data_IF_933987075779
#
_entry.id   IF_933987075779
#
_cell.length_a   1.000
_cell.length_b   1.000
_cell.length_c   1.000
_cell.angle_alpha   90.00
_cell.angle_beta   90.00
_cell.angle_gamma   90.00
#
_symmetry.space_group_name_H-M   'P 1'
#
loop_
_entity.id
_entity.type
_entity.pdbx_description
1 polymer ?
#
# COMPACT_ATOMS: atom_id res chain seq x y z
N UNK A 1 -0.42 3.92 -3.65
CA UNK A 1 -0.74 3.18 -2.44
C UNK A 1 -1.69 3.55 -1.28
N UNK A 2 -0.77 5.20 -0.79
CA UNK A 2 -1.79 5.65 0.25
C UNK A 2 -3.31 6.41 0.09
N UNK A 3 -3.58 6.70 -1.73
CA UNK A 3 -4.91 7.06 -1.56
C UNK A 3 -5.98 6.04 -2.15
N UNK A 4 -5.40 4.83 -2.78
CA UNK A 4 -5.91 3.59 -2.46
C UNK A 4 -6.80 3.48 -1.04
N UNK A 5 -5.38 2.95 -0.28
CA UNK A 5 -5.89 2.99 1.09
C UNK A 5 -6.80 3.78 1.86
N UNK A 6 -6.69 4.80 1.58
CA UNK A 6 -7.49 5.84 2.20
C UNK A 6 -9.08 5.74 1.65
N UNK A 7 -8.92 5.84 0.45
CA UNK A 7 -10.54 5.27 -0.68
C UNK A 7 -10.93 4.10 -0.15
N UNK A 8 -10.50 3.00 0.55
CA UNK A 8 -10.78 2.08 1.51
C UNK A 8 -10.95 2.47 2.66
N UNK A 9 -11.01 3.50 2.78
CA UNK A 9 -10.86 3.48 4.50
C UNK A 9 -9.97 2.93 5.33
N UNK A 10 -8.94 2.60 5.09
CA UNK A 10 -8.37 1.59 6.04
C UNK A 10 -7.17 2.25 6.52
N UNK A 11 -7.04 2.37 8.17
CA UNK A 11 -5.63 2.83 8.73
C UNK A 11 -4.30 1.99 8.13
N UNK A 12 -3.12 2.96 8.45
CA UNK A 12 -1.91 1.94 8.31
C UNK A 12 -1.74 0.40 8.95
N UNK A 13 -2.29 0.86 10.22
CA UNK A 13 -2.20 -0.24 10.94
C UNK A 13 -2.95 -1.39 10.06
N UNK A 14 -4.57 -1.00 9.91
CA UNK A 14 -5.50 -2.33 9.64
C UNK A 14 -4.68 -2.85 8.08
N UNK A 15 -4.00 -2.16 7.45
CA UNK A 15 -3.26 -2.48 6.15
C UNK A 15 -2.01 -3.44 6.41
N UNK A 16 -1.31 -3.01 7.64
CA UNK A 16 0.13 -3.70 8.27
C UNK A 16 -0.60 -5.32 8.68
N UNK A 17 -1.31 -5.28 9.29
CA UNK A 17 -2.37 -6.54 9.83
C UNK A 17 -2.57 -7.29 9.13
N UNK A 18 -3.58 -6.61 7.87
CA UNK A 18 -4.17 -7.54 6.78
C UNK A 18 -3.00 -7.94 5.84
N UNK A 19 -2.13 -7.09 5.52
CA UNK A 19 -0.91 -8.06 4.71
C UNK A 19 0.59 -9.02 5.58
N UNK A 20 0.61 -8.85 7.26
CA UNK A 20 1.30 -9.26 7.71
C UNK A 20 2.62 -8.57 7.51
N UNK A 21 2.16 -7.36 7.27
CA UNK A 21 4.08 -6.44 7.60
C UNK A 21 3.85 -5.49 9.06
N UNK A 22 4.75 -5.15 9.40
CA UNK A 22 5.15 -3.88 9.89
C UNK A 22 4.28 -2.64 9.97
N UNK A 23 3.65 -1.90 10.68
CA UNK A 23 3.03 -1.08 10.05
C UNK A 23 4.05 0.33 10.20
N UNK A 24 5.01 0.67 10.79
CA UNK A 24 6.43 1.45 10.56
C UNK A 24 7.22 1.32 8.98
N UNK A 25 7.09 -0.41 8.83
CA UNK A 25 7.37 -0.67 6.98
C UNK A 25 6.31 0.38 5.69
N UNK A 26 4.83 -0.07 6.60
CA UNK A 26 3.42 0.67 5.83
C UNK A 26 4.47 2.16 5.64
N UNK A 27 4.48 2.76 7.02
CA UNK A 27 5.04 4.09 7.00
C UNK A 27 5.95 4.56 6.12
N UNK A 28 6.84 4.26 6.01
CA UNK A 28 8.05 4.29 5.41
C UNK A 28 7.55 4.33 4.01
N UNK A 29 7.16 3.00 3.25
CA UNK A 29 6.35 3.12 1.57
C UNK A 29 5.65 3.92 1.39
N UNK A 30 4.79 4.88 1.80
CA UNK A 30 3.64 5.62 2.13
C UNK A 30 4.93 6.96 1.93
N UNK A 31 5.77 7.43 2.84
CA UNK A 31 6.89 8.24 2.13
C UNK A 31 8.00 8.29 1.77
N UNK A 32 7.96 7.36 0.81
CA UNK A 32 8.84 6.62 -0.38
C UNK A 32 10.44 6.81 0.28
N UNK A 33 10.52 5.86 1.52
CA UNK A 33 11.54 6.16 1.89
C UNK A 33 12.59 4.99 1.64
N UNK A 34 11.48 3.50 1.14
CA UNK A 34 11.69 2.21 0.60
C UNK A 34 10.79 1.83 -0.45
N UNK A 35 11.35 0.86 -1.07
CA UNK A 35 10.85 0.87 -2.51
C UNK A 35 9.98 -0.70 -1.29
N UNK A 36 8.93 -1.62 -2.16
CA UNK A 36 8.55 -2.77 -1.51
C UNK A 36 9.49 -3.75 -2.06
N UNK A 37 9.27 -4.95 -1.61
CA UNK A 37 9.41 -6.08 -3.22
C UNK A 37 8.15 -6.47 -3.85
N UNK A 38 8.52 -7.25 -4.44
CA UNK A 38 7.25 -7.71 -5.82
C UNK A 38 6.15 -8.37 -5.10
N UNK A 39 7.00 -9.19 -4.05
CA UNK A 39 6.02 -10.25 -3.41
C UNK A 39 5.28 -9.23 -1.98
N UNK A 40 5.98 -8.04 -1.78
CA UNK A 40 5.09 -7.32 -0.47
C UNK A 40 3.84 -6.31 -1.63
N UNK A 41 4.22 -5.91 -2.84
CA UNK A 41 3.59 -5.14 -3.69
C UNK A 41 1.93 -5.95 -3.49
N UNK A 42 2.55 -7.42 -4.25
CA UNK A 42 1.44 -7.73 -4.67
C UNK A 42 0.75 -8.51 -3.01
N UNK A 43 1.05 -9.16 -1.87
CA UNK A 43 0.18 -8.82 -0.40
C UNK A 43 -0.24 -7.72 -0.57
N UNK A 44 -0.04 -6.27 -0.57
CA UNK A 44 -1.06 -4.86 -0.72
C UNK A 44 -2.05 -5.12 -1.68
N UNK A 45 -1.48 -5.62 -2.78
CA UNK A 45 -2.43 -4.98 -3.72
C UNK A 45 -3.48 -6.49 -3.69
N UNK A 46 -3.25 -7.51 -3.24
CA UNK A 46 -4.69 -8.69 -3.12
C UNK A 46 -5.34 -7.96 -1.54
N UNK A 47 -4.87 -7.34 -0.74
CA UNK A 47 -5.60 -6.69 0.21
C UNK A 47 -6.01 -5.14 0.09
N UNK A 48 -5.95 -4.70 -0.58
CA UNK A 48 -6.85 -3.47 -1.60
C UNK A 48 -7.16 -3.45 -2.11
N UNK A 49 -7.70 -4.75 -3.44
CA UNK A 49 -8.43 -5.50 -3.77
C UNK A 49 -8.29 -4.77 -5.25
N UNK A 50 -6.88 -4.42 -5.63
CA UNK A 50 -6.43 -3.81 -7.31
C UNK A 50 -4.96 -4.75 -7.41
N UNK A 51 -4.64 -4.73 -8.50
CA UNK A 51 -3.98 -5.01 -9.40
C UNK A 51 -2.03 -4.48 -8.80
N UNK A 52 -1.30 -5.10 -8.78
CA UNK A 52 -0.57 -4.57 -8.15
C UNK A 52 0.38 -3.33 -9.16
N UNK A 53 -0.01 -3.36 -10.25
CA UNK A 53 0.35 -1.97 -11.37
C UNK A 53 -0.78 -0.99 -10.79
N UNK A 54 -1.85 -1.04 -10.30
CA UNK A 54 -2.53 0.07 -10.08
C UNK A 54 -1.87 0.84 -8.51
N UNK A 55 -0.79 0.28 -7.96
CA UNK A 55 -0.18 0.85 -6.40
C UNK A 55 0.96 1.44 -6.85
N UNK A 56 1.22 1.37 -8.51
CA UNK A 56 2.81 1.72 -9.11
C UNK A 56 2.36 3.07 -9.90
N UNK A 57 1.07 3.38 -10.32
CA UNK A 57 0.50 4.02 -10.98
C UNK A 57 0.74 5.49 -10.43
N UNK A 58 1.16 6.54 -10.89
CA UNK A 58 1.28 7.96 -10.16
C UNK A 58 -0.03 8.39 -9.64
N UNK A 59 -0.86 8.63 -8.94
CA UNK A 59 -1.66 9.49 -8.74
C UNK A 59 -1.83 10.67 -9.96
N UNK A 60 -3.33 10.67 -10.42
CA UNK A 60 -3.64 11.86 -11.55
C UNK A 60 -3.91 13.15 -10.76
N UNK A 61 -2.90 14.15 -11.01
CA UNK A 61 -3.24 15.62 -10.67
C UNK A 61 -4.22 15.75 -11.16
N UNK A 62 -5.06 16.41 -10.90
CA UNK A 62 -6.08 17.04 -11.45
C UNK A 62 -6.56 18.71 -11.14
#
# INVERSE_FOLDING_TARGET
MRALRQARKMSQEELAHRASVDRTYISSLERCVYSPSIEVLDRFAAVLGVEPADLLRKPNKE
#
